data_IF_556961912907
#
_entry.id   IF_556961912907
#
_cell.length_a   1.000
_cell.length_b   1.000
_cell.length_c   1.000
_cell.angle_alpha   90.00
_cell.angle_beta   90.00
_cell.angle_gamma   90.00
#
_symmetry.space_group_name_H-M   'P 1'
#
loop_
_entity.id
_entity.type
_entity.pdbx_description
1 polymer ?
#
# COMPACT_ATOMS: atom_id res chain seq x y z
N UNK A 1 11.44 -8.46 1.01
CA UNK A 1 12.57 -7.22 -0.01
C UNK A 1 11.94 -5.66 1.09
N UNK A 2 11.23 -5.57 1.41
CA UNK A 2 10.97 -4.51 2.17
C UNK A 2 11.67 -3.97 3.41
N UNK A 3 12.23 -4.92 4.43
CA UNK A 3 13.12 -4.24 5.15
C UNK A 3 14.28 -3.68 4.91
N UNK A 4 15.26 -3.76 3.64
CA UNK A 4 16.63 -3.23 2.93
C UNK A 4 16.10 -1.39 2.64
N UNK A 5 14.95 -1.41 2.21
CA UNK A 5 14.96 -0.02 1.99
C UNK A 5 14.87 1.51 2.90
N UNK A 6 14.72 0.99 3.31
CA UNK A 6 14.39 1.72 4.90
C UNK A 6 16.21 2.20 5.72
N UNK A 7 16.92 1.10 5.70
CA UNK A 7 18.50 1.45 6.20
C UNK A 7 18.94 2.58 5.13
N UNK A 8 18.63 2.86 4.17
CA UNK A 8 19.59 3.60 2.77
C UNK A 8 19.30 4.99 3.02
N UNK A 9 18.29 5.42 3.71
CA UNK A 9 17.83 6.78 4.03
C UNK A 9 17.83 7.38 5.36
N UNK A 10 18.95 8.17 5.79
CA UNK A 10 19.74 8.62 7.21
C UNK A 10 17.90 9.17 8.20
N UNK A 11 17.21 9.86 7.22
CA UNK A 11 16.51 10.81 8.40
C UNK A 11 14.93 9.44 8.35
N UNK A 12 14.88 8.51 8.03
CA UNK A 12 13.89 7.60 8.35
C UNK A 12 14.28 6.38 9.20
N UNK A 13 15.67 6.31 9.62
CA UNK A 13 16.23 5.42 10.66
C UNK A 13 15.41 5.52 11.68
N UNK A 14 15.18 6.61 12.68
CA UNK A 14 14.36 6.44 14.45
C UNK A 14 13.54 5.85 13.55
N UNK A 15 12.39 6.36 12.65
CA UNK A 15 10.76 5.75 12.47
C UNK A 15 10.82 4.50 11.84
N UNK A 16 12.10 3.89 11.35
CA UNK A 16 11.97 2.44 10.63
C UNK A 16 12.73 1.64 12.04
N UNK A 17 13.22 2.03 13.26
CA UNK A 17 13.43 1.32 14.02
C UNK A 17 11.97 1.22 15.25
N UNK A 18 11.18 1.99 14.61
CA UNK A 18 9.82 2.05 15.36
C UNK A 18 9.24 0.76 15.24
N UNK A 19 8.23 0.40 16.46
CA UNK A 19 7.11 -0.70 16.20
C UNK A 19 6.20 -0.11 15.75
N UNK A 20 5.57 0.88 15.35
CA UNK A 20 4.45 1.72 15.02
C UNK A 20 4.33 1.35 13.52
N UNK A 21 5.95 1.88 13.14
CA UNK A 21 6.62 1.97 11.67
C UNK A 21 5.86 0.11 11.16
N UNK A 22 6.73 -0.95 11.70
CA UNK A 22 6.72 -2.21 11.50
C UNK A 22 5.06 -2.59 11.70
N UNK A 23 4.53 -2.00 12.59
CA UNK A 23 3.19 -2.14 12.25
C UNK A 23 2.07 -1.73 11.47
N UNK A 24 2.58 -1.03 10.66
CA UNK A 24 1.55 0.04 9.43
C UNK A 24 2.47 -0.50 8.52
N UNK A 25 3.56 -1.07 7.90
CA UNK A 25 4.32 -1.96 7.33
C UNK A 25 3.20 -3.66 7.56
N UNK A 26 2.88 -4.00 7.97
CA UNK A 26 2.68 -5.63 8.14
C UNK A 26 1.25 -4.67 8.22
N UNK A 27 0.21 -4.41 8.15
CA UNK A 27 -0.67 -3.87 7.95
C UNK A 27 -1.03 -3.71 6.65
N UNK A 28 -0.17 -2.84 5.93
CA UNK A 28 -0.41 -2.28 4.65
C UNK A 28 -0.07 -3.91 3.61
N UNK A 29 0.60 -4.65 4.12
CA UNK A 29 1.14 -6.10 3.10
C UNK A 29 0.08 -7.28 3.24
N UNK A 30 -0.46 -7.14 4.72
CA UNK A 30 -1.94 -8.14 4.54
C UNK A 30 -3.06 -7.22 3.82
N UNK A 31 -3.40 -6.21 3.92
CA UNK A 31 -4.31 -5.47 3.14
C UNK A 31 -4.02 -5.16 1.15
N UNK A 32 -3.25 -5.29 0.73
CA UNK A 32 -2.37 -5.78 -0.26
C UNK A 32 -2.98 -6.94 -0.62
N UNK A 33 -2.36 -8.27 0.39
CA UNK A 33 -2.75 -9.58 -0.26
C UNK A 33 -4.51 -9.72 -0.37
N UNK A 34 -4.74 -9.24 0.90
CA UNK A 34 -6.50 -9.28 0.59
C UNK A 34 -7.11 -8.46 -0.69
N UNK A 35 -6.86 -7.13 -0.70
CA UNK A 35 -6.73 -6.57 -1.71
C UNK A 35 -6.57 -7.70 -3.32
N UNK A 36 -5.52 -7.84 -3.57
CA UNK A 36 -5.25 -8.65 -4.51
C UNK A 36 -6.01 -9.95 -4.89
N UNK A 37 -6.33 -10.92 -3.47
CA UNK A 37 -7.33 -11.87 -4.01
C UNK A 37 -8.79 -11.51 -4.47
N UNK A 38 -9.05 -10.20 -3.79
CA UNK A 38 -10.28 -9.85 -4.18
C UNK A 38 -10.17 -9.43 -5.90
N UNK A 39 -9.36 -8.54 -6.02
CA UNK A 39 -9.20 -8.13 -7.43
C UNK A 39 -8.73 -9.61 -8.34
N UNK A 40 -8.12 -10.54 -8.28
CA UNK A 40 -8.02 -11.42 -8.78
C UNK A 40 -9.21 -12.85 -8.48
N UNK A 41 -10.34 -12.63 -7.54
CA UNK A 41 -11.75 -13.35 -7.68
C UNK A 41 -12.71 -12.76 -8.69
N UNK A 42 -12.70 -11.06 -8.54
CA UNK A 42 -13.34 -10.33 -9.28
C UNK A 42 -12.79 -10.41 -11.06
N UNK A 43 -11.87 -10.56 -11.54
CA UNK A 43 -11.25 -11.10 -12.59
C UNK A 43 -12.12 -12.05 -13.40
N UNK A 44 -12.44 -13.10 -12.23
CA UNK A 44 -12.94 -14.42 -13.30
C UNK A 44 -14.43 -14.02 -13.30
N UNK A 45 -15.39 -13.07 -12.74
CA UNK A 45 -16.85 -13.16 -13.01
C UNK A 45 -17.82 -12.18 -13.58
N UNK A 46 -16.32 -10.96 -13.95
CA UNK A 46 -16.73 -9.87 -14.62
C UNK A 46 -15.83 -8.55 -14.88
N UNK A 47 -15.96 -7.86 -15.95
CA UNK A 47 -15.35 -6.47 -16.17
C UNK A 47 -15.99 -5.41 -15.11
N UNK A 48 -17.00 -5.68 -15.00
CA UNK A 48 -17.98 -4.91 -14.31
C UNK A 48 -17.32 -4.47 -12.50
N UNK A 49 -17.61 -5.99 -12.27
CA UNK A 49 -17.10 -6.64 -10.85
C UNK A 49 -15.12 -6.31 -10.82
N UNK A 50 -14.73 -6.58 -11.65
CA UNK A 50 -12.93 -6.35 -11.99
C UNK A 50 -12.82 -4.74 -11.84
N UNK A 51 -13.30 -3.74 -12.42
CA UNK A 51 -13.06 -2.41 -12.65
C UNK A 51 -14.07 -1.89 -11.20
N UNK A 52 -14.96 -2.72 -10.09
CA UNK A 52 -15.49 -2.08 -9.00
C UNK A 52 -14.58 -2.35 -8.04
N UNK A 53 -13.95 -3.72 -8.40
CA UNK A 53 -12.97 -4.35 -7.05
C UNK A 53 -11.29 -3.39 -7.21
N UNK A 54 -11.02 -3.01 -8.20
CA UNK A 54 -10.04 -2.37 -8.90
C UNK A 54 -10.37 -0.48 -7.95
N UNK A 55 -11.32 -0.12 -8.21
CA UNK A 55 -11.29 1.63 -7.78
C UNK A 55 -11.46 1.07 -6.31
N UNK A 56 -12.49 0.20 -5.84
CA UNK A 56 -13.02 -0.48 -4.42
C UNK A 56 -10.93 -0.36 -3.81
N UNK A 57 -10.53 -1.12 -4.12
CA UNK A 57 -8.67 -1.34 -3.74
C UNK A 57 -8.48 -0.22 -3.31
N UNK A 58 -8.61 1.01 -4.11
CA UNK A 58 -7.48 2.24 -4.36
C UNK A 58 -8.20 2.78 -3.28
N UNK A 59 -9.52 3.23 -3.12
CA UNK A 59 -10.53 3.78 -2.12
C UNK A 59 -10.39 3.52 -0.97
N UNK A 60 -9.93 1.82 -0.44
CA UNK A 60 -9.39 1.19 0.40
C UNK A 60 -7.98 2.20 0.67
N UNK A 61 -7.25 2.25 0.28
CA UNK A 61 -5.79 2.08 0.64
C UNK A 61 -5.78 3.40 0.61
N UNK A 62 -6.35 4.39 -0.03
CA UNK A 62 -6.67 6.28 0.33
C UNK A 62 -7.36 6.34 1.54
N UNK A 63 -8.25 5.65 2.29
CA UNK A 63 -9.10 5.60 3.40
C UNK A 63 -8.28 5.05 4.59
N UNK A 64 -7.61 4.34 4.36
CA UNK A 64 -6.47 3.44 5.16
C UNK A 64 -5.24 4.30 5.59
N UNK A 65 -4.75 5.16 4.39
CA UNK A 65 -3.70 5.98 4.68
C UNK A 65 -4.10 6.88 5.39
N UNK A 66 -5.38 7.46 5.19
CA UNK A 66 -5.33 8.86 5.92
C UNK A 66 -5.83 8.66 7.50
N UNK A 67 -6.61 7.07 7.95
CA UNK A 67 -6.80 6.59 9.11
C UNK A 67 -5.61 6.36 9.86
N UNK A 68 -4.49 6.01 9.17
CA UNK A 68 -2.98 6.09 9.41
C UNK A 68 -2.32 7.28 10.16
N UNK A 69 -2.18 8.44 8.96
CA UNK A 69 -2.25 10.03 9.40
C UNK A 69 -2.72 10.00 10.68
N UNK A 70 -4.02 9.84 10.72
CA UNK A 70 -4.97 10.40 11.81
C UNK A 70 -4.22 9.80 12.77
N UNK A 71 -4.73 7.95 13.08
CA UNK A 71 -4.29 7.74 14.24
C UNK A 71 -2.53 7.75 14.70
N UNK A 72 -1.83 8.31 13.88
CA UNK A 72 -0.31 8.28 14.16
C UNK A 72 -0.33 9.71 14.61
N UNK A 73 -1.12 10.97 14.38
CA UNK A 73 -1.14 12.52 14.89
C UNK A 73 -1.73 12.55 16.22
N UNK A 74 -2.51 11.28 16.22
CA UNK A 74 -3.52 11.42 17.39
C UNK A 74 -3.03 10.68 18.64
N UNK A 75 -2.30 9.70 18.65
CA UNK A 75 -1.80 8.59 19.80
C UNK A 75 -0.54 8.31 19.78
N UNK A 76 0.44 9.32 19.24
CA UNK A 76 1.83 9.26 18.99
C UNK A 76 2.51 11.04 18.96
N UNK A 77 1.54 11.87 19.36
CA UNK A 77 1.85 12.77 19.54
C UNK A 77 2.29 13.71 18.20
N UNK A 78 2.74 12.51 16.98
CA UNK A 78 2.47 13.66 16.03
C UNK A 78 4.16 14.03 15.60
N UNK A 79 4.91 13.58 16.76
CA UNK A 79 6.89 13.73 16.16
C UNK A 79 6.98 12.56 15.13
N UNK A 80 7.76 13.69 14.31
CA UNK A 80 8.37 12.76 12.59
C UNK A 80 6.62 13.04 11.78
N UNK A 81 6.42 13.62 11.73
CA UNK A 81 4.82 13.41 11.21
C UNK A 81 5.30 14.06 9.89
N UNK A 82 5.91 14.49 9.31
CA UNK A 82 6.75 14.86 7.92
C UNK A 82 7.38 13.38 7.12
N UNK A 83 7.82 12.54 8.56
CA UNK A 83 8.59 11.71 7.75
C UNK A 83 7.73 10.88 7.18
N UNK A 84 6.84 10.15 8.59
CA UNK A 84 6.06 9.58 8.44
C UNK A 84 4.87 9.49 6.83
N UNK A 85 4.51 10.62 7.11
CA UNK A 85 3.54 10.63 5.63
C UNK A 85 4.15 10.57 4.59
N UNK A 86 5.60 11.00 4.37
CA UNK A 86 6.70 10.46 3.29
C UNK A 86 6.77 9.36 3.01
N UNK A 87 7.39 8.26 4.30
CA UNK A 87 7.25 6.86 4.14
C UNK A 87 5.91 5.92 3.33
N UNK A 88 4.58 6.41 4.26
CA UNK A 88 3.43 6.16 4.17
C UNK A 88 2.98 6.52 2.32
N UNK A 89 3.76 7.57 2.41
CA UNK A 89 3.50 7.69 0.67
C UNK A 89 4.07 6.87 -0.69
N UNK A 90 5.38 6.87 -0.04
CA UNK A 90 6.34 5.86 -0.50
C UNK A 90 6.08 4.53 -0.69
N UNK A 91 5.62 3.94 0.83
CA UNK A 91 4.10 2.72 1.03
C UNK A 91 3.43 2.72 0.02
N UNK A 92 2.84 3.55 -0.23
CA UNK A 92 1.45 3.68 -1.25
C UNK A 92 2.21 3.51 -3.00
N UNK A 93 2.79 4.37 -3.25
CA UNK A 93 3.45 4.58 -4.72
C UNK A 93 3.74 3.17 -5.20
N UNK A 94 4.56 2.64 -4.09
CA UNK A 94 5.14 1.29 -4.48
C UNK A 94 4.13 0.04 -4.95
N UNK A 95 2.76 0.34 -3.92
CA UNK A 95 2.09 -0.60 -3.68
C UNK A 95 1.25 -0.31 -5.36
N UNK A 96 0.78 0.76 -5.46
CA UNK A 96 0.11 1.19 -6.71
C UNK A 96 0.87 0.88 -8.06
N UNK A 97 2.48 0.90 -7.95
CA UNK A 97 3.58 0.12 -9.51
C UNK A 97 3.02 -0.98 -9.21
N UNK A 98 3.13 -1.69 -8.11
CA UNK A 98 3.06 -3.46 -8.28
C UNK A 98 2.06 -3.81 -8.77
N UNK A 99 1.08 -3.41 -8.74
CA UNK A 99 -0.68 -3.36 -8.59
C UNK A 99 -0.90 -3.04 -10.56
N UNK A 100 -0.21 -2.01 -10.67
CA UNK A 100 0.19 -1.41 -12.23
C UNK A 100 0.41 -2.75 -12.99
N UNK A 101 1.67 -3.01 -12.77
CA UNK A 101 2.68 -3.93 -13.06
C UNK A 101 1.77 -5.56 -12.94
N UNK A 102 1.34 -6.13 -12.19
CA UNK A 102 0.70 -7.02 -12.25
C UNK A 102 -1.01 -6.87 -12.60
N UNK A 103 -0.92 -6.05 -13.07
CA UNK A 103 -2.37 -5.77 -14.29
C UNK A 103 -2.16 -6.21 -15.29
N UNK A 104 -0.93 -5.34 -15.81
CA UNK A 104 -0.47 -5.39 -17.13
C UNK A 104 0.22 -6.74 -17.70
N UNK A 105 0.61 -7.38 -16.77
CA UNK A 105 1.66 -8.64 -17.02
C UNK A 105 0.12 -10.03 -17.06
N UNK A 106 -1.57 -9.69 -16.56
CA UNK A 106 -2.58 -10.23 -17.28
C UNK A 106 -3.22 -9.63 -18.31
N UNK A 107 -2.73 -8.78 -18.65
CA UNK A 107 -3.31 -8.63 -20.51
C UNK A 107 -2.89 -9.44 -21.43
N UNK A 108 -3.97 -10.30 -22.13
CA UNK A 108 -3.78 -11.25 -22.89
C UNK A 108 -2.68 -10.69 -24.01
N UNK A 109 -1.45 -11.54 -23.88
CA UNK A 109 -0.94 -11.52 -25.53
C UNK A 109 -1.73 -11.80 -26.76
N UNK A 110 -2.47 -10.58 -27.09
CA UNK A 110 -3.04 -10.42 -28.46
C UNK A 110 -2.03 -11.07 -29.60
N UNK A 111 -2.33 -12.67 -29.72
CA UNK A 111 -1.45 -13.49 -30.23
C UNK A 111 -1.65 -12.30 -31.82
N UNK A 112 -0.22 -12.10 -32.51
CA UNK A 112 0.07 -12.15 -33.73
C UNK A 112 1.13 -12.92 -34.17
#
# INVERSE_FOLDING_TARGET
MLLGVGLVIPPFAPLASSWVWLAVVCWYFGLTLLLNRWIQSAMQRSSMQFITAVNGSTAIKMFSSLAMVLAYLVLFDGSFRIHFVLGLFVVFAVNTVLLVIESQNHAPQDLN
#
